data_IF_704105849106
#
_entry.id   IF_704105849106
#
_cell.length_a   1.000
_cell.length_b   1.000
_cell.length_c   1.000
_cell.angle_alpha   90.00
_cell.angle_beta   90.00
_cell.angle_gamma   90.00
#
_symmetry.space_group_name_H-M   'P 1'
#
loop_
_entity.id
_entity.type
_entity.pdbx_description
1 polymer ?
#
# COMPACT_ATOMS: atom_id res chain seq x y z
N UNK A 1 -4.44 11.69 -3.24
CA UNK A 1 -4.38 10.93 -2.30
C UNK A 1 -3.28 11.45 -1.60
N UNK A 2 -4.10 11.78 -0.39
CA UNK A 2 -3.53 12.73 0.82
C UNK A 2 -2.14 11.21 1.64
N UNK A 3 -1.29 11.72 2.49
CA UNK A 3 -0.69 11.00 3.04
C UNK A 3 -1.64 10.29 4.19
N UNK A 4 -2.29 10.98 5.07
CA UNK A 4 -3.22 10.01 5.75
C UNK A 4 -3.94 8.94 5.14
N UNK A 5 -4.53 8.87 4.42
CA UNK A 5 -5.28 8.27 3.29
C UNK A 5 -4.51 6.90 2.89
N UNK A 6 -3.42 7.18 2.71
CA UNK A 6 -2.21 6.59 1.87
C UNK A 6 -1.57 5.51 3.12
N UNK A 7 -1.57 6.41 4.49
CA UNK A 7 -1.00 5.10 5.49
C UNK A 7 -2.28 4.26 5.55
N UNK A 8 -3.36 4.96 5.58
CA UNK A 8 -4.69 4.30 6.17
C UNK A 8 -4.85 3.10 4.89
N UNK A 9 -4.63 3.55 3.82
CA UNK A 9 -4.83 2.16 2.67
C UNK A 9 -3.28 1.14 3.45
N UNK A 10 -2.67 1.11 3.51
CA UNK A 10 -1.45 0.56 4.01
C UNK A 10 -1.54 -0.45 5.48
N UNK A 11 -2.83 -0.08 6.20
CA UNK A 11 -3.13 -0.39 7.47
C UNK A 11 -1.42 0.41 8.90
N UNK A 12 -1.38 1.47 8.45
CA UNK A 12 -0.20 1.76 8.71
C UNK A 12 -0.75 2.93 9.99
N UNK A 13 -0.25 3.32 10.86
CA UNK A 13 -0.26 4.62 11.47
C UNK A 13 0.83 5.52 10.67
N UNK A 14 0.19 6.84 11.31
CA UNK A 14 1.10 7.89 10.37
C UNK A 14 2.75 8.35 10.85
N UNK A 15 2.89 7.49 11.49
CA UNK A 15 4.18 7.37 12.53
C UNK A 15 5.06 6.45 11.79
N UNK A 16 4.37 5.78 10.86
CA UNK A 16 5.06 4.38 10.33
C UNK A 16 6.81 4.72 9.01
N UNK A 17 7.80 3.96 9.89
CA UNK A 17 8.76 4.27 9.43
C UNK A 17 9.02 3.70 7.36
N UNK A 18 9.31 4.86 6.49
CA UNK A 18 9.48 3.87 5.57
C UNK A 18 9.72 2.43 5.53
N UNK A 19 10.54 1.62 6.11
CA UNK A 19 10.93 0.03 6.26
C UNK A 19 9.50 -0.11 6.38
N UNK A 20 8.59 0.04 7.22
CA UNK A 20 7.20 -0.20 7.31
C UNK A 20 6.38 -0.23 6.69
N UNK A 21 6.76 1.00 5.37
CA UNK A 21 5.52 1.73 4.88
C UNK A 21 6.05 0.43 3.29
N UNK A 22 7.13 0.19 3.02
CA UNK A 22 7.75 -0.87 1.95
C UNK A 22 7.15 -2.85 2.41
N UNK A 23 7.32 -2.75 3.55
CA UNK A 23 7.17 -4.34 4.36
C UNK A 23 5.78 -4.54 4.28
N UNK A 24 4.76 -3.66 4.62
CA UNK A 24 3.39 -3.49 4.71
C UNK A 24 3.07 -3.49 3.17
N UNK A 25 3.39 -2.80 1.85
CA UNK A 25 2.90 -2.70 0.67
C UNK A 25 3.20 -4.29 -0.11
N UNK A 26 4.82 -4.72 0.52
CA UNK A 26 4.70 -5.92 0.03
C UNK A 26 3.94 -7.36 0.33
N UNK A 27 3.36 -6.87 1.73
CA UNK A 27 2.79 -8.35 2.57
C UNK A 27 1.17 -7.60 1.53
N UNK A 28 0.78 -6.77 1.17
CA UNK A 28 -0.33 -6.59 0.90
C UNK A 28 -0.61 -7.06 -0.89
N UNK A 29 0.32 -6.64 -1.22
CA UNK A 29 0.45 -7.14 -2.63
C UNK A 29 0.42 -8.59 -3.08
N UNK A 30 1.09 -9.56 -2.03
CA UNK A 30 1.52 -11.21 -1.79
C UNK A 30 -0.65 -11.21 -2.04
N UNK A 31 -1.16 -10.12 -1.04
CA UNK A 31 -2.46 -11.17 -0.60
C UNK A 31 -3.50 -10.61 -1.85
N UNK A 32 -3.22 -9.82 -2.49
CA UNK A 32 -4.24 -9.17 -3.94
C UNK A 32 -3.88 -10.47 -5.25
N UNK A 33 -3.41 -10.69 -5.41
CA UNK A 33 -2.62 -11.93 -6.60
C UNK A 33 -3.95 -11.43 -7.99
N UNK A 34 -3.08 -10.07 -8.42
CA UNK A 34 -3.51 -9.78 -9.93
C UNK A 34 -3.90 -10.69 -10.50
N UNK A 35 -2.67 -11.58 -10.82
CA UNK A 35 -3.13 -12.13 -12.17
C UNK A 35 -4.03 -13.73 -11.43
N UNK A 36 -4.50 -13.80 -10.50
CA UNK A 36 -5.63 -14.73 -10.14
C UNK A 36 -6.45 -14.40 -9.91
N UNK A 37 -6.94 -13.27 -10.66
CA UNK A 37 -8.55 -12.50 -10.80
C UNK A 37 -8.25 -11.83 -9.44
N UNK A 38 -7.02 -11.71 -8.67
CA UNK A 38 -7.61 -10.75 -7.37
C UNK A 38 -7.47 -9.42 -7.98
N UNK A 39 -7.79 -8.22 -7.07
CA UNK A 39 -8.47 -7.32 -7.15
C UNK A 39 -7.13 -6.18 -8.11
N UNK A 40 -7.42 -5.72 -9.02
CA UNK A 40 -6.22 -4.58 -9.80
C UNK A 40 -6.89 -3.38 -9.52
N UNK A 41 -7.90 -3.20 -8.64
CA UNK A 41 -8.51 -1.85 -7.63
C UNK A 41 -7.12 -1.72 -6.52
N UNK A 42 -7.28 -3.00 -5.74
CA UNK A 42 -6.53 -2.86 -4.99
C UNK A 42 -4.95 -3.07 -4.96
N UNK A 43 -4.54 -3.43 -5.95
CA UNK A 43 -3.15 -3.27 -6.36
C UNK A 43 -2.61 -1.65 -6.59
N UNK A 44 -3.31 -0.65 -7.62
CA UNK A 44 -3.15 0.07 -7.79
C UNK A 44 -3.51 0.87 -6.37
N UNK A 45 -4.31 0.63 -5.71
CA UNK A 45 -4.51 1.45 -4.53
C UNK A 45 -3.29 1.03 -3.25
N UNK A 46 -2.58 0.34 -3.47
CA UNK A 46 -1.43 -0.01 -2.64
C UNK A 46 -0.20 0.90 -3.20
N UNK A 47 0.02 0.48 -5.24
CA UNK A 47 1.11 1.36 -5.33
C UNK A 47 0.80 2.89 -5.39
N UNK A 48 -0.38 3.08 -5.26
CA UNK A 48 -0.48 4.73 -5.12
C UNK A 48 -0.08 5.58 -4.03
N UNK A 49 -0.86 4.71 -3.04
CA UNK A 49 -0.41 4.90 -1.46
C UNK A 49 1.15 5.10 -1.05
N UNK A 50 2.27 3.74 -1.78
CA UNK A 50 3.29 3.75 -1.84
C UNK A 50 4.06 4.95 -2.08
N UNK A 51 3.93 5.16 -3.09
CA UNK A 51 4.51 6.12 -4.00
C UNK A 51 3.80 7.52 -3.71
N UNK A 52 2.73 7.79 -2.96
CA UNK A 52 2.40 9.22 -2.33
C UNK A 52 3.53 9.17 -0.62
N UNK A 53 3.66 7.83 -0.28
CA UNK A 53 4.78 7.55 1.03
C UNK A 53 6.32 7.84 0.80
N UNK A 54 6.52 7.00 -0.40
CA UNK A 54 7.66 6.82 -0.44
C UNK A 54 8.46 8.09 -2.02
N UNK A 55 7.54 8.49 -1.83
CA UNK A 55 7.79 9.91 -3.39
C UNK A 55 8.32 9.38 -4.50
#
# INVERSE_FOLDING_TARGET
>A
MTRARAFEILELSENATRDQVVDAYTRLMKQVHPDKGGSTYFAKQFNEAREVLLG
#
